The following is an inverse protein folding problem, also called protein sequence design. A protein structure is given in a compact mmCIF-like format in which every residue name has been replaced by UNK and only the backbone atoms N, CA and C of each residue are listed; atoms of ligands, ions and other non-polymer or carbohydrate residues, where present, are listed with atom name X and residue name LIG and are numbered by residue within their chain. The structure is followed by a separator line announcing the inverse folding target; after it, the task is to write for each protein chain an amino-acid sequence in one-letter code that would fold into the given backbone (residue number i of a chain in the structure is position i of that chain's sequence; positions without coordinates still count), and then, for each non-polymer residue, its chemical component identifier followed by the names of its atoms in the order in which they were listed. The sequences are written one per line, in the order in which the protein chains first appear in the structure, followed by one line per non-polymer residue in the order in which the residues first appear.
data_IF_496013378830
#
_entry.id   IF_496013378830
#
_cell.length_a   1.000
_cell.length_b   1.000
_cell.length_c   1.000
_cell.angle_alpha   90.00
_cell.angle_beta   90.00
_cell.angle_gamma   90.00
#
_symmetry.space_group_name_H-M   'P 1'
#
loop_
_entity.id
_entity.type
_entity.pdbx_description
1 polymer ?
#
# COMPACT_ATOMS: atom_id res chain seq x y z
N UNK A 1 11.08 -34.66 4.94
CA UNK A 1 9.95 -35.34 4.16
C UNK A 1 9.69 -34.23 2.91
N UNK A 2 9.22 -34.96 2.22
CA UNK A 2 8.42 -33.88 0.79
C UNK A 2 7.28 -33.38 0.80
N UNK A 3 6.99 -32.21 1.16
CA UNK A 3 5.70 -31.21 1.32
C UNK A 3 4.94 -31.72 0.27
N UNK A 4 3.73 -32.29 0.56
CA UNK A 4 2.67 -32.96 -0.53
C UNK A 4 2.14 -31.34 -0.98
N UNK A 5 2.35 -31.31 -2.31
CA UNK A 5 0.67 -30.19 -2.91
C UNK A 5 -0.26 -30.87 -3.43
N UNK A 6 -1.19 -30.25 -3.10
CA UNK A 6 -2.73 -30.05 -3.83
C UNK A 6 -2.34 -30.55 -5.40
N UNK A 7 -3.27 -30.44 -6.46
CA UNK A 7 -3.70 -30.50 -7.67
C UNK A 7 -3.23 -29.01 -7.86
N UNK A 8 -3.59 -28.00 -7.04
CA UNK A 8 -3.28 -26.62 -7.97
C UNK A 8 -2.27 -26.16 -7.26
N UNK A 9 -0.97 -27.02 -6.91
CA UNK A 9 0.58 -26.56 -6.51
C UNK A 9 0.49 -26.16 -5.43
N UNK A 10 -0.91 -25.65 -4.10
CA UNK A 10 -0.62 -25.21 -3.07
C UNK A 10 -0.44 -26.57 -2.23
N UNK A 11 0.23 -26.15 -0.71
CA UNK A 11 0.81 -26.76 0.50
C UNK A 11 -0.63 -27.68 0.97
N UNK A 12 -0.41 -28.83 1.09
CA UNK A 12 -1.76 -30.08 1.39
C UNK A 12 -1.81 -29.82 3.00
N UNK A 13 -2.70 -29.12 3.57
CA UNK A 13 -2.93 -28.60 4.87
C UNK A 13 -3.56 -30.03 5.27
N UNK A 14 -4.47 -30.91 4.94
CA UNK A 14 -4.38 -32.51 5.31
C UNK A 14 -3.43 -33.14 5.85
N UNK A 15 -2.06 -33.06 5.61
CA UNK A 15 -0.84 -33.46 6.57
C UNK A 15 -0.27 -32.58 7.88
N UNK A 16 0.48 -33.61 8.33
CA UNK A 16 0.76 -32.94 9.41
C UNK A 16 1.57 -32.13 9.50
N UNK A 17 2.62 -31.93 8.54
CA UNK A 17 3.80 -30.96 7.88
C UNK A 17 2.80 -29.67 7.17
N UNK A 18 1.75 -30.08 6.27
CA UNK A 18 1.32 -28.83 5.82
C UNK A 18 0.23 -28.24 6.37
N UNK A 19 0.15 -28.66 7.72
CA UNK A 19 -0.77 -27.83 8.95
C UNK A 19 0.50 -27.34 9.74
N UNK A 20 1.86 -27.21 9.89
CA UNK A 20 2.68 -26.88 10.66
C UNK A 20 3.89 -25.76 10.23
N UNK A 21 3.73 -25.71 8.23
CA UNK A 21 4.58 -24.77 7.39
C UNK A 21 3.18 -23.86 7.24
N UNK A 22 1.48 -24.06 7.19
CA UNK A 22 0.57 -22.84 7.11
C UNK A 22 1.08 -21.97 8.47
N UNK A 23 0.76 -22.77 9.53
CA UNK A 23 0.64 -22.25 11.27
C UNK A 23 2.13 -20.87 11.09
N UNK A 24 3.07 -21.82 10.55
CA UNK A 24 4.45 -20.75 10.56
C UNK A 24 4.15 -19.67 9.35
N UNK A 25 3.30 -19.75 8.65
CA UNK A 25 3.24 -18.65 7.43
C UNK A 25 2.66 -17.64 7.90
N UNK A 26 1.57 -18.15 8.64
CA UNK A 26 0.27 -17.49 9.13
C UNK A 26 1.39 -16.30 10.39
N UNK A 27 1.84 -17.16 10.80
CA UNK A 27 3.18 -16.40 12.09
C UNK A 27 4.13 -15.17 11.70
N UNK A 28 4.35 -15.91 10.71
CA UNK A 28 5.20 -14.83 9.64
C UNK A 28 4.81 -13.48 9.30
N UNK A 29 3.03 -13.61 8.55
CA UNK A 29 2.26 -12.50 8.47
C UNK A 29 2.20 -11.64 9.33
N UNK A 30 1.90 -12.05 10.58
CA UNK A 30 1.52 -11.23 11.66
C UNK A 30 2.14 -10.48 12.18
N UNK A 31 3.89 -11.22 12.29
CA UNK A 31 5.07 -10.43 12.76
C UNK A 31 5.16 -9.25 11.86
N UNK A 32 5.44 -9.46 9.77
CA UNK A 32 4.97 -8.12 9.66
C UNK A 32 4.20 -7.22 9.47
N UNK A 33 2.77 -7.38 9.58
CA UNK A 33 2.31 -6.57 9.86
C UNK A 33 2.03 -6.14 10.66
N UNK A 34 2.72 -6.26 11.99
CA UNK A 34 3.11 -5.67 13.25
C UNK A 34 4.59 -5.05 12.98
N UNK A 35 5.30 -5.19 12.20
CA UNK A 35 6.54 -4.48 12.22
C UNK A 35 6.50 -4.05 11.19
N UNK A 36 5.55 -3.61 10.37
CA UNK A 36 4.89 -2.33 9.39
C UNK A 36 4.50 -0.94 10.45
N UNK A 37 6.27 -0.25 10.24
CA UNK A 37 5.96 1.28 10.92
C UNK A 37 4.59 1.54 10.68
N UNK A 38 3.50 2.32 11.26
CA UNK A 38 2.67 3.10 11.26
C UNK A 38 2.94 4.42 10.74
N UNK A 39 3.33 4.66 9.73
CA UNK A 39 3.89 6.24 9.48
C UNK A 39 3.04 7.34 10.01
N UNK A 40 2.80 7.36 11.24
CA UNK A 40 1.96 8.60 11.85
C UNK A 40 1.77 9.75 11.17
N UNK A 41 0.84 9.97 10.35
CA UNK A 41 1.33 11.26 9.81
C UNK A 41 0.68 12.34 10.81
N UNK A 42 1.36 13.05 10.74
CA UNK A 42 0.86 14.58 11.44
C UNK A 42 -0.25 15.02 11.15
N UNK A 43 -0.42 14.93 9.57
CA UNK A 43 -1.85 15.25 9.00
C UNK A 43 -2.85 15.02 9.89
N UNK A 44 -3.47 16.19 9.89
CA UNK A 44 -4.82 16.24 10.34
C UNK A 44 -5.81 16.00 9.49
N UNK A 45 -6.57 14.58 9.60
CA UNK A 45 -7.85 14.14 8.64
C UNK A 45 -9.19 14.92 9.27
N UNK A 46 -10.08 14.19 7.99
CA UNK A 46 -11.31 14.51 8.74
C UNK A 46 -12.08 13.35 9.34
N UNK A 47 -13.32 13.26 9.79
CA UNK A 47 -13.97 11.88 10.22
C UNK A 47 -14.12 10.79 9.26
N UNK A 48 -14.01 11.49 7.87
CA UNK A 48 -14.21 10.97 6.70
C UNK A 48 -12.62 10.19 6.21
N UNK A 49 -12.08 10.36 7.46
CA UNK A 49 -10.42 9.54 6.65
C UNK A 49 -10.02 10.74 5.51
N UNK A 50 -10.22 11.78 4.75
CA UNK A 50 -9.65 12.88 3.99
C UNK A 50 -9.10 13.88 5.24
N UNK A 51 -7.89 14.39 3.87
CA UNK A 51 -6.95 15.89 4.62
C UNK A 51 -8.20 16.89 4.88
N UNK A 52 -7.95 17.14 6.17
CA UNK A 52 -8.61 18.20 6.50
C UNK A 52 -7.97 19.68 6.18
N UNK A 53 -8.82 20.24 5.33
CA UNK A 53 -8.81 21.28 3.99
C UNK A 53 -8.50 22.44 4.90
N UNK A 54 -9.07 22.73 6.24
CA UNK A 54 -9.71 23.66 7.24
C UNK A 54 -8.03 24.22 8.01
N UNK A 55 -6.81 23.24 8.14
CA UNK A 55 -5.56 23.47 8.62
C UNK A 55 -4.96 24.12 7.64
N UNK A 56 -3.72 24.75 8.39
CA UNK A 56 -2.69 25.25 7.38
C UNK A 56 -1.83 24.40 6.58
N UNK A 57 -2.03 22.96 6.96
CA UNK A 57 -1.05 22.07 6.55
C UNK A 57 -1.98 21.74 5.02
N UNK A 58 -2.83 21.32 5.49
CA UNK A 58 -4.15 20.64 3.89
C UNK A 58 -4.43 22.29 3.13
N UNK A 59 -4.60 23.71 3.65
CA UNK A 59 -4.14 24.18 2.34
C UNK A 59 -2.78 24.09 1.60
N UNK A 60 -2.33 23.62 2.23
CA UNK A 60 -0.47 23.91 1.37
C UNK A 60 -0.03 22.53 0.77
N UNK A 61 -1.03 21.23 1.08
CA UNK A 61 -1.37 20.65 0.18
C UNK A 61 -2.23 20.55 -0.88
N UNK A 62 -3.51 21.30 -0.71
CA UNK A 62 -4.69 21.26 -1.60
C UNK A 62 -3.53 22.40 -3.03
N UNK A 63 -2.82 23.30 -2.49
CA UNK A 63 -2.19 24.03 -3.69
C UNK A 63 -1.30 23.33 -4.22
N UNK A 64 -0.33 22.34 -3.63
CA UNK A 64 0.50 21.79 -4.03
C UNK A 64 0.33 20.73 -5.21
N UNK A 65 -1.20 20.15 -4.94
CA UNK A 65 -1.86 19.18 -5.37
C UNK A 65 -2.44 19.79 -6.56
N UNK A 66 -3.27 20.54 -6.70
CA UNK A 66 -3.86 21.89 -8.13
C UNK A 66 -2.15 21.89 -8.88
N UNK A 67 -1.36 22.38 -8.53
CA UNK A 67 -0.21 23.03 -9.00
C UNK A 67 0.04 21.71 -9.93
N UNK A 68 0.55 20.69 -9.16
CA UNK A 68 0.92 19.29 -9.56
C UNK A 68 -0.15 18.25 -10.72
N UNK A 69 -1.34 18.97 -10.84
CA UNK A 69 -2.44 18.77 -11.75
C UNK A 69 -2.39 19.67 -12.87
N UNK A 70 -1.91 20.93 -12.76
CA UNK A 70 -2.21 21.69 -13.91
C UNK A 70 -0.33 21.56 -14.78
N UNK A 71 0.47 20.84 -13.78
CA UNK A 71 1.46 20.35 -14.90
C UNK A 71 1.70 19.31 -15.42
N UNK A 72 0.72 18.26 -14.68
CA UNK A 72 0.61 16.77 -15.37
C UNK A 72 -0.14 17.15 -16.80
N UNK A 73 -1.40 18.28 -16.91
CA UNK A 73 -2.17 18.39 -17.93
C UNK A 73 -1.73 19.49 -18.86
N UNK A 74 -0.20 20.47 -18.94
CA UNK A 74 0.34 20.95 -19.26
C UNK A 74 0.44 20.74 -20.53
N UNK A 75 0.36 21.51 -21.55
CA UNK A 75 0.67 21.34 -23.08
C UNK A 75 2.27 20.85 -23.89
N UNK A 76 2.54 21.98 -22.85
CA UNK A 76 4.13 21.73 -22.15
C UNK A 76 4.80 20.48 -22.40
N UNK A 77 4.37 19.76 -21.10
CA UNK A 77 4.28 18.31 -20.89
C UNK A 77 3.84 17.15 -21.36
N UNK A 78 3.07 17.71 -22.36
CA UNK A 78 2.53 16.37 -23.25
C UNK A 78 3.38 16.33 -24.31
N UNK A 79 3.88 17.71 -24.82
CA UNK A 79 4.68 17.81 -26.09
C UNK A 79 6.22 17.46 -25.26
N UNK A 80 6.81 17.14 -24.69
CA UNK A 80 7.91 16.79 -23.62
C UNK A 80 7.56 15.11 -23.67
N UNK A 81 6.38 14.32 -23.96
CA UNK A 81 6.14 13.10 -23.51
C UNK A 81 5.98 12.32 -24.85
N UNK A 82 5.46 13.30 -25.95
CA UNK A 82 5.53 12.93 -27.52
C UNK A 82 6.29 12.99 -27.90
N UNK A 83 7.52 13.66 -27.64
CA UNK A 83 9.00 14.14 -28.16
C UNK A 83 10.22 13.33 -27.24
N UNK A 84 10.08 12.07 -26.28
CA UNK A 84 10.22 11.49 -25.75
C UNK A 84 11.52 10.20 -26.09
#
# INVERSE_FOLDING_TARGET
MAVKKTASGKVDRRTKEGKEIAARMAKARAARAGAAKKTQSTLKKTKSGKVDKRTKEGKAICERMAKARKAQNSLANRLKRLFR
#
